data_IF_882510694934
#
_entry.id   IF_882510694934
#
_cell.length_a   1.000
_cell.length_b   1.000
_cell.length_c   1.000
_cell.angle_alpha   90.00
_cell.angle_beta   90.00
_cell.angle_gamma   90.00
#
_symmetry.space_group_name_H-M   'P 1'
#
loop_
_entity.id
_entity.type
_entity.pdbx_description
1 polymer ?
#
# COMPACT_ATOMS: atom_id res chain seq x y z
N UNK A 1 -13.47 4.63 -8.41
CA UNK A 1 -12.25 4.50 -7.46
C UNK A 1 -11.22 4.68 -8.34
N UNK A 2 -10.37 5.52 -7.44
CA UNK A 2 -8.88 6.59 -8.06
C UNK A 2 -8.27 5.15 -7.75
N UNK A 3 -7.27 4.88 -8.63
CA UNK A 3 -6.02 4.32 -8.17
C UNK A 3 -5.28 5.25 -7.47
N UNK A 4 -4.58 5.64 -6.68
CA UNK A 4 -3.51 6.32 -5.97
C UNK A 4 -2.27 5.75 -6.06
N UNK A 5 -2.09 4.24 -6.55
CA UNK A 5 -1.02 3.54 -6.78
C UNK A 5 -1.30 2.18 -8.04
N UNK A 6 -0.13 2.35 -8.99
CA UNK A 6 -0.85 1.92 -10.32
C UNK A 6 -0.63 -0.16 -9.40
N UNK A 7 -1.54 -0.79 -9.39
CA UNK A 7 -1.31 -2.39 -9.37
C UNK A 7 -0.66 -3.23 -10.39
N UNK A 8 0.14 -4.17 -9.68
CA UNK A 8 0.77 -5.22 -10.46
C UNK A 8 0.04 -6.22 -11.31
N UNK A 9 -0.95 -6.25 -11.39
CA UNK A 9 -2.31 -6.58 -11.38
C UNK A 9 -2.77 -5.84 -13.23
N UNK A 10 -2.38 -4.73 -13.69
CA UNK A 10 -2.55 -4.22 -14.88
C UNK A 10 -4.17 -4.04 -14.47
N UNK A 11 -5.22 -4.67 -15.10
CA UNK A 11 -6.63 -4.53 -15.30
C UNK A 11 -6.51 -5.46 -14.29
N UNK A 12 -7.86 -4.25 -13.43
CA UNK A 12 -8.19 -4.40 -12.16
C UNK A 12 -9.60 -5.82 -12.36
N UNK A 13 -10.11 -5.76 -13.12
CA UNK A 13 -11.00 -6.71 -13.69
C UNK A 13 -10.68 -8.10 -13.79
N UNK A 14 -9.45 -8.04 -14.04
CA UNK A 14 -8.80 -9.42 -13.26
C UNK A 14 -8.69 -9.95 -11.98
N UNK A 15 -8.60 -9.16 -11.04
CA UNK A 15 -8.67 -9.44 -9.69
C UNK A 15 -9.59 -10.33 -9.17
N UNK A 16 -9.97 -11.53 -9.29
CA UNK A 16 -10.80 -12.22 -8.92
C UNK A 16 -10.09 -13.70 -7.87
N UNK A 17 -11.12 -14.42 -7.51
CA UNK A 17 -11.17 -15.16 -6.65
C UNK A 17 -10.43 -15.11 -5.32
N UNK A 18 -10.26 -13.40 -4.55
CA UNK A 18 -9.73 -13.76 -3.11
C UNK A 18 -10.64 -12.48 -2.11
N UNK A 19 -11.90 -13.04 -2.36
CA UNK A 19 -13.42 -12.08 -1.74
C UNK A 19 -12.86 -12.53 -0.29
N UNK A 20 -12.78 -13.69 0.75
CA UNK A 20 -12.63 -14.27 1.45
C UNK A 20 -11.21 -13.37 2.49
N UNK A 21 -10.16 -13.78 1.51
CA UNK A 21 -8.69 -13.15 1.97
C UNK A 21 -9.18 -11.54 2.41
N UNK A 22 -9.98 -10.83 1.33
CA UNK A 22 -10.07 -9.42 1.45
C UNK A 22 -11.00 -9.39 2.44
N UNK A 23 -12.40 -9.82 2.78
CA UNK A 23 -12.68 -9.44 3.45
C UNK A 23 -11.93 -9.93 5.30
N UNK A 24 -11.36 -10.85 5.48
CA UNK A 24 -10.88 -10.93 6.54
C UNK A 24 -9.82 -9.43 6.89
N UNK A 25 -8.74 -9.14 5.93
CA UNK A 25 -8.64 -8.12 5.97
C UNK A 25 -9.26 -6.35 5.99
N UNK A 26 -10.41 -6.08 5.28
CA UNK A 26 -11.13 -5.05 6.09
C UNK A 26 -11.56 -5.95 7.23
N UNK A 27 -11.88 -6.49 7.64
CA UNK A 27 -12.45 -6.89 9.13
C UNK A 27 -11.08 -6.48 9.96
N UNK A 28 -9.75 -6.75 9.91
CA UNK A 28 -8.72 -6.31 10.59
C UNK A 28 -8.34 -4.75 10.37
N UNK A 29 -8.40 -3.93 9.39
CA UNK A 29 -8.76 -2.51 9.41
C UNK A 29 -9.77 -1.64 10.05
N UNK A 30 -10.92 -2.22 9.95
CA UNK A 30 -12.34 -1.67 11.29
C UNK A 30 -11.85 -1.80 12.85
N UNK A 31 -10.68 -2.86 13.28
CA UNK A 31 -10.38 -2.85 14.01
C UNK A 31 -8.75 -1.85 14.23
N UNK A 32 -8.19 -1.51 13.56
CA UNK A 32 -7.22 -0.01 13.41
C UNK A 32 -7.64 0.91 14.55
N UNK A 33 -8.17 1.70 14.15
CA UNK A 33 -9.11 2.97 14.96
C UNK A 33 -9.39 2.57 16.45
N UNK A 34 -9.63 1.34 16.92
CA UNK A 34 -10.41 1.00 18.08
C UNK A 34 -9.11 0.63 18.84
N UNK A 35 -7.63 0.15 18.34
CA UNK A 35 -6.33 0.27 19.07
C UNK A 35 -6.84 -1.71 19.50
N UNK A 36 -7.61 -2.57 18.03
CA UNK A 36 -7.93 -3.78 18.63
C UNK A 36 -7.09 -4.77 17.80
N UNK A 37 -6.49 -3.84 16.62
CA UNK A 37 -5.83 -4.48 15.21
C UNK A 37 -4.41 -5.37 16.09
N UNK A 38 -4.24 -6.53 15.85
CA UNK A 38 -2.63 -7.01 15.61
C UNK A 38 -1.93 -6.47 14.67
N UNK A 39 -0.94 -7.09 14.47
CA UNK A 39 0.12 -7.35 13.55
C UNK A 39 -0.74 -8.22 12.65
N UNK A 40 -0.37 -8.66 11.48
CA UNK A 40 -1.07 -9.60 10.63
C UNK A 40 0.21 -9.96 9.44
N UNK A 41 0.39 -10.62 8.95
CA UNK A 41 1.22 -11.55 8.32
C UNK A 41 0.34 -12.19 7.47
N UNK A 42 0.87 -12.20 5.75
CA UNK A 42 -0.05 -12.97 4.25
C UNK A 42 1.35 -13.97 4.10
N UNK A 43 1.59 -15.06 4.58
CA UNK A 43 2.43 -16.03 3.93
C UNK A 43 1.95 -16.87 2.49
N UNK A 44 3.11 -17.33 1.76
CA UNK A 44 2.41 -17.88 1.23
C UNK A 44 3.37 -18.08 0.20
N UNK A 45 3.56 -18.90 -0.78
CA UNK A 45 4.60 -19.22 -2.31
C UNK A 45 4.89 -17.77 -2.96
N UNK A 46 5.62 -18.02 -3.92
CA UNK A 46 5.99 -16.76 -4.67
C UNK A 46 5.10 -16.99 -5.71
N UNK A 47 4.76 -15.78 -6.31
CA UNK A 47 3.94 -15.62 -7.40
C UNK A 47 1.63 -15.76 -7.35
N UNK A 48 1.38 -16.09 -5.90
CA UNK A 48 0.54 -16.02 -5.40
C UNK A 48 -0.02 -14.79 -5.16
N UNK A 49 -0.21 -13.80 -5.65
CA UNK A 49 -0.90 -12.33 -5.85
C UNK A 49 -0.59 -11.81 -3.95
N UNK A 50 0.07 -12.20 -3.62
CA UNK A 50 0.11 -11.61 -2.32
C UNK A 50 0.50 -10.46 -2.25
N UNK A 51 1.22 -9.67 -3.19
CA UNK A 51 1.74 -8.45 -3.04
C UNK A 51 0.32 -7.72 -3.94
N UNK A 52 -0.20 -8.26 -4.87
CA UNK A 52 -1.50 -7.66 -5.26
C UNK A 52 -2.42 -7.34 -4.54
N UNK A 53 -3.02 -8.41 -3.49
CA UNK A 53 -4.15 -7.61 -2.33
C UNK A 53 -3.72 -7.07 -1.48
N UNK A 54 -2.21 -6.59 -1.19
CA UNK A 54 -2.11 -5.56 -0.38
C UNK A 54 -1.90 -4.19 -1.37
N UNK A 55 -1.36 -4.33 -2.81
CA UNK A 55 -1.85 -3.10 -3.28
C UNK A 55 -3.28 -2.76 -3.58
N UNK A 56 -4.22 -3.76 -3.77
CA UNK A 56 -5.52 -3.51 -3.07
C UNK A 56 -6.00 -2.78 -2.37
N UNK A 57 -5.68 -3.47 -1.23
CA UNK A 57 -5.93 -2.85 0.09
C UNK A 57 -5.36 -1.13 0.00
N UNK A 58 -4.24 -1.39 -0.25
CA UNK A 58 -3.84 0.28 0.05
C UNK A 58 -5.09 1.12 -0.98
N UNK A 59 -5.20 0.90 -2.17
CA UNK A 59 -6.26 1.79 -3.02
C UNK A 59 -7.56 1.89 -2.62
N UNK A 60 -7.80 0.35 -1.78
CA UNK A 60 -9.30 1.01 -1.33
C UNK A 60 -9.36 1.63 0.32
N UNK A 61 -8.34 2.03 0.75
CA UNK A 61 -8.44 2.48 2.00
C UNK A 61 -8.07 4.15 1.28
N UNK A 62 -7.15 4.40 0.74
CA UNK A 62 -6.68 4.98 -0.16
C UNK A 62 -8.09 6.02 -0.51
N UNK A 63 -9.03 5.29 -1.27
CA UNK A 63 -10.27 6.18 -1.75
C UNK A 63 -11.23 6.19 -0.59
N UNK A 64 -11.35 5.53 0.67
CA UNK A 64 -12.10 5.28 1.82
C UNK A 64 -12.04 6.66 2.39
N UNK A 65 -10.94 7.08 2.48
CA UNK A 65 -10.38 8.40 3.03
C UNK A 65 -10.96 8.52 4.83
N UNK A 66 -10.90 7.18 5.19
CA UNK A 66 -11.48 6.98 6.31
C UNK A 66 -10.20 7.28 7.68
N UNK A 67 -10.23 7.11 8.97
CA UNK A 67 -9.46 7.35 9.86
C UNK A 67 -8.15 6.47 9.97
N UNK A 68 -7.98 5.35 8.97
CA UNK A 68 -7.02 4.72 8.38
C UNK A 68 -5.95 5.00 7.38
N UNK A 69 -5.23 5.12 7.52
CA UNK A 69 -4.15 6.12 6.94
C UNK A 69 -3.11 4.72 6.01
N UNK A 70 -3.30 4.59 4.73
CA UNK A 70 -2.40 3.40 4.22
C UNK A 70 -1.05 3.48 4.37
N UNK A 71 -0.54 2.96 4.42
CA UNK A 71 0.99 3.05 3.79
C UNK A 71 1.65 1.14 3.16
N UNK A 72 2.38 1.79 2.32
CA UNK A 72 2.57 0.58 1.44
C UNK A 72 4.03 0.60 0.95
N UNK A 73 5.09 -0.01 1.65
CA UNK A 73 6.88 -0.41 1.21
C UNK A 73 6.67 -1.58 0.67
N UNK A 74 7.84 -1.42 -0.01
CA UNK A 74 7.99 -2.87 -0.94
C UNK A 74 9.62 -2.84 -0.15
N UNK A 75 9.96 -3.85 0.44
CA UNK A 75 10.98 -4.37 0.84
C UNK A 75 11.60 -5.58 -0.08
N UNK A 76 12.99 -5.50 -0.84
CA UNK A 76 13.24 -6.43 -1.91
C UNK A 76 14.50 -7.23 -1.08
N UNK A 77 14.29 -8.26 -1.52
CA UNK A 77 15.48 -8.98 -0.94
C UNK A 77 17.36 -9.07 -1.38
N UNK A 78 17.69 -8.09 -1.43
CA UNK A 78 18.83 -7.66 -1.83
C UNK A 78 19.77 -6.66 -0.56
N UNK A 79 21.43 -6.94 -0.75
CA UNK A 79 22.11 -6.03 -0.53
C UNK A 79 21.57 -4.42 -0.10
N UNK A 80 21.62 -3.84 1.07
CA UNK A 80 20.86 -2.43 0.91
C UNK A 80 21.20 -1.72 1.95
N UNK A 81 22.69 -0.38 1.89
CA UNK A 81 22.81 0.49 2.91
C UNK A 81 21.27 0.60 3.59
N UNK A 82 22.13 0.97 4.91
CA UNK A 82 21.05 1.09 5.90
C UNK A 82 20.54 3.11 5.60
N UNK A 83 21.56 3.71 5.20
CA UNK A 83 21.47 5.22 4.62
C UNK A 83 19.93 5.65 3.60
N UNK A 84 21.10 4.22 2.42
CA UNK A 84 19.65 4.47 1.33
C UNK A 84 18.32 3.96 1.33
N UNK A 85 18.78 2.64 2.60
CA UNK A 85 16.76 2.01 3.18
C UNK A 85 16.18 3.08 3.43
N UNK A 86 16.87 3.72 4.54
CA UNK A 86 15.85 4.88 5.56
C UNK A 86 15.70 6.27 4.25
N UNK A 87 16.27 6.89 3.54
CA UNK A 87 16.11 8.09 2.46
C UNK A 87 14.89 7.40 1.10
N UNK A 88 14.74 5.86 0.92
CA UNK A 88 13.77 5.23 0.17
C UNK A 88 12.02 5.32 1.70
N UNK A 89 12.53 4.84 2.49
CA UNK A 89 11.63 4.46 3.71
C UNK A 89 10.64 5.97 3.76
N UNK A 90 11.60 7.14 4.12
CA UNK A 90 11.03 8.50 4.73
C UNK A 90 10.38 9.28 3.44
N UNK A 91 10.64 9.20 1.99
CA UNK A 91 10.32 9.47 1.13
C UNK A 91 8.75 9.03 0.50
N UNK A 92 9.56 7.74 0.70
CA UNK A 92 7.89 6.90 0.13
C UNK A 92 6.77 7.61 1.68
N UNK A 93 7.32 7.55 2.44
CA UNK A 93 6.28 7.35 3.81
C UNK A 93 5.37 8.96 3.32
N UNK A 94 6.38 9.75 3.25
CA UNK A 94 5.86 11.60 3.00
C UNK A 94 5.05 11.64 2.01
N UNK A 95 5.90 11.21 0.79
CA UNK A 95 4.33 11.05 -0.80
C UNK A 95 3.41 10.52 -0.49
N UNK A 96 3.18 9.15 -0.15
CA UNK A 96 2.20 8.26 0.31
C UNK A 96 0.98 9.27 1.16
N UNK A 97 1.38 9.78 2.09
CA UNK A 97 0.80 10.92 3.45
C UNK A 97 0.14 11.76 2.51
N UNK A 98 1.27 12.37 1.73
CA UNK A 98 0.80 13.88 1.20
C UNK A 98 0.00 13.68 0.18
N UNK A 99 -0.03 12.54 -0.72
CA UNK A 99 -0.95 11.98 -1.59
C UNK A 99 -2.52 12.07 -1.15
N UNK A 100 -2.59 10.40 0.11
CA UNK A 100 -3.48 10.54 0.57
C UNK A 100 -4.61 12.09 1.41
N UNK A 101 -3.69 13.17 1.83
CA UNK A 101 -4.16 14.30 2.25
C UNK A 101 -4.83 15.41 1.31
N UNK A 102 -3.80 15.67 -0.20
CA UNK A 102 -3.77 16.40 -1.02
C UNK A 102 -4.66 15.77 -2.19
N UNK A 103 -5.09 14.51 -1.87
CA UNK A 103 -5.91 13.14 -3.03
C UNK A 103 -4.98 13.25 -4.42
N UNK A 104 -3.78 13.69 -4.26
CA UNK A 104 -3.03 13.70 -5.34
C UNK A 104 -2.41 12.13 -5.69
N UNK A 105 -2.54 11.75 -6.95
CA UNK A 105 -2.07 10.19 -7.50
C UNK A 105 -0.44 10.00 -7.57
N UNK A 106 -0.18 9.31 -6.78
CA UNK A 106 0.96 9.06 -6.57
C UNK A 106 1.83 8.67 -7.92
N UNK A 107 3.57 9.00 -8.29
CA UNK A 107 3.72 8.61 -9.58
C UNK A 107 4.03 7.11 -9.70
N UNK A 108 4.18 7.06 -11.37
CA UNK A 108 3.71 5.52 -11.77
C UNK A 108 5.21 4.81 -10.64
N UNK A 109 4.69 3.27 -10.46
CA UNK A 109 5.59 2.26 -9.57
C UNK A 109 6.42 2.97 -8.36
N UNK A 110 5.37 3.82 -7.87
CA UNK A 110 5.45 3.72 -6.52
C UNK A 110 6.77 4.79 -5.98
N UNK A 111 7.40 5.34 -6.96
CA UNK A 111 8.16 6.02 -6.77
C UNK A 111 7.79 6.90 -5.86
N UNK A 112 8.67 7.70 -4.85
CA UNK A 112 8.29 8.82 -3.98
C UNK A 112 8.82 10.28 -4.87
N UNK A 113 7.87 11.24 -4.23
CA UNK A 113 7.79 12.02 -4.97
C UNK A 113 9.26 12.78 -4.78
N UNK A 114 9.57 13.00 -6.27
CA UNK A 114 10.85 14.72 -6.33
C UNK A 114 10.60 15.49 -5.31
N UNK A 115 11.22 15.30 -4.08
CA UNK A 115 11.18 16.86 -3.27
C UNK A 115 11.97 17.80 -3.52
N UNK A 116 12.39 17.71 -4.62
CA UNK A 116 13.57 18.27 -5.12
C UNK A 116 12.93 20.26 -6.13
N UNK A 117 11.96 19.76 -6.53
CA UNK A 117 10.97 20.50 -7.05
C UNK A 117 9.95 21.29 -5.91
N UNK A 118 10.00 21.52 -4.87
CA UNK A 118 8.79 21.96 -4.01
C UNK A 118 9.76 23.54 -3.72
#
# INVERSE_FOLDING_TARGET
MIYAFEERIGDQSLFCGRREQMALLMNWVNLIPRKMAKSRALLGRRKCGKSAIMQRLFNILWNQNGPVIPFYLEVLDHDQWLLDFSDTYYRTFISQYLSFKTRTVLPLGNQPWKFSKL
#
